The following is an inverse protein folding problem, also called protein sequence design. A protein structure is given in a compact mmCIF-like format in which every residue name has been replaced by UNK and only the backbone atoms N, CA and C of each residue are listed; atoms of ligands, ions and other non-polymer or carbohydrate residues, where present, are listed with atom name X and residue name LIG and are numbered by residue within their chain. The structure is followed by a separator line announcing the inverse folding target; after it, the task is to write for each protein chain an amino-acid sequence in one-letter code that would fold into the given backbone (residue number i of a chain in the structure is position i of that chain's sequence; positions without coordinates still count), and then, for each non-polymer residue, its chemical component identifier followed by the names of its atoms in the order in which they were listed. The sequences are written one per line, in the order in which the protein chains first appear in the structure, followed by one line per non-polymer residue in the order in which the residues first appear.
data_IF_010707949919
#
_entry.id   IF_010707949919
#
_cell.length_a   1.000
_cell.length_b   1.000
_cell.length_c   1.000
_cell.angle_alpha   90.00
_cell.angle_beta   90.00
_cell.angle_gamma   90.00
#
_symmetry.space_group_name_H-M   'P 1'
#
loop_
_entity.id
_entity.type
_entity.pdbx_description
1 polymer ?
#
# COMPACT_ATOMS: atom_id res chain seq x y z
N UNK A 1 16.45 -13.77 -2.43
CA UNK A 1 15.36 -14.24 -1.83
C UNK A 1 14.63 -13.16 -0.80
N UNK A 2 15.44 -12.95 0.14
CA UNK A 2 15.24 -12.80 1.39
C UNK A 2 15.24 -11.18 1.03
N UNK A 3 15.87 -10.92 -0.09
CA UNK A 3 15.36 -9.05 -0.32
C UNK A 3 14.55 -8.67 -1.26
N UNK A 4 13.69 -9.90 -2.24
CA UNK A 4 12.66 -9.31 -3.26
C UNK A 4 11.51 -9.69 -1.92
N UNK A 5 11.45 -10.71 -1.03
CA UNK A 5 10.57 -10.29 -0.12
C UNK A 5 10.30 -9.45 0.85
N UNK A 6 11.34 -8.96 1.41
CA UNK A 6 11.24 -7.86 2.64
C UNK A 6 10.98 -6.29 1.65
N UNK A 7 11.00 -6.18 0.04
CA UNK A 7 10.52 -5.08 -0.51
C UNK A 7 8.64 -5.57 -0.35
N UNK A 8 8.36 -6.29 -1.04
CA UNK A 8 6.96 -7.02 -1.21
C UNK A 8 6.47 -6.77 -0.24
N UNK A 9 6.95 -7.66 1.21
CA UNK A 9 6.62 -6.96 2.74
C UNK A 9 5.98 -6.14 2.70
N UNK A 10 6.96 -4.69 2.79
CA UNK A 10 6.83 -3.46 2.78
C UNK A 10 5.42 -3.13 2.14
N UNK A 11 5.69 -3.06 0.79
CA UNK A 11 4.17 -3.17 -0.50
C UNK A 11 2.96 -3.09 0.12
N UNK A 12 3.16 -4.35 0.81
CA UNK A 12 1.82 -5.62 1.67
C UNK A 12 1.63 -4.72 2.74
N UNK A 13 2.31 -4.74 3.67
CA UNK A 13 2.12 -3.42 4.40
C UNK A 13 1.35 -2.00 3.99
N UNK A 14 2.42 -1.43 3.57
CA UNK A 14 1.66 -0.19 3.77
C UNK A 14 0.24 -0.74 2.39
N UNK A 15 -0.47 -1.56 1.88
CA UNK A 15 -1.36 -1.49 1.58
C UNK A 15 -2.89 -2.10 2.06
N UNK A 16 -1.96 -2.66 3.14
CA UNK A 16 -2.64 -2.85 4.68
C UNK A 16 -3.31 -2.12 5.70
N UNK A 17 -1.72 -0.97 5.54
CA UNK A 17 -2.53 0.56 5.98
C UNK A 17 -3.74 1.18 5.60
N UNK A 18 -2.95 1.18 4.27
CA UNK A 18 -4.16 1.98 3.41
C UNK A 18 -5.39 1.21 3.31
N UNK A 19 -6.06 0.02 3.59
CA UNK A 19 -6.74 -0.70 3.56
C UNK A 19 -7.52 -0.39 4.53
N UNK A 20 -7.32 -0.18 5.78
CA UNK A 20 -7.28 0.65 7.10
C UNK A 20 -8.09 1.80 7.28
N UNK A 21 -7.59 2.35 6.64
CA UNK A 21 -7.52 3.89 6.28
C UNK A 21 -9.17 4.32 5.76
N UNK A 22 -9.19 2.99 4.30
CA UNK A 22 -10.31 3.33 3.54
C UNK A 22 -11.82 2.43 4.43
N UNK A 23 -11.39 1.96 5.40
CA UNK A 23 -12.49 1.88 6.28
C UNK A 23 -12.76 3.60 6.90
N UNK A 24 -12.88 4.04 7.04
CA UNK A 24 -13.13 5.43 7.29
C UNK A 24 -13.54 6.71 6.90
N UNK A 25 -12.72 6.91 5.77
CA UNK A 25 -12.18 7.62 4.71
C UNK A 25 -12.12 7.11 3.55
N UNK A 26 -12.64 8.08 2.46
CA UNK A 26 -12.45 7.77 1.13
C UNK A 26 -10.86 7.51 0.50
N UNK A 27 -10.41 7.03 -0.44
CA UNK A 27 -8.71 7.57 -0.94
C UNK A 27 -8.55 9.25 -0.67
N UNK A 28 -9.54 9.93 -1.23
CA UNK A 28 -9.27 11.31 -1.82
C UNK A 28 -9.12 11.38 -0.40
N UNK A 29 -9.57 11.38 0.90
CA UNK A 29 -9.12 12.13 1.71
C UNK A 29 -7.75 11.76 2.49
N UNK A 30 -7.30 10.42 2.23
CA UNK A 30 -6.71 9.74 2.89
C UNK A 30 -5.13 10.22 2.31
N UNK A 31 -3.97 10.76 3.17
CA UNK A 31 -2.96 11.29 2.98
C UNK A 31 -2.05 9.99 3.24
N UNK A 32 -0.53 10.44 2.25
CA UNK A 32 0.52 9.31 2.87
C UNK A 32 1.03 9.33 4.04
N UNK A 33 0.92 10.72 4.65
CA UNK A 33 1.26 10.68 5.90
C UNK A 33 0.35 9.71 6.86
N UNK A 34 -1.09 9.45 6.91
CA UNK A 34 -1.69 8.71 7.47
C UNK A 34 -1.51 7.39 7.51
N UNK A 35 -1.25 7.11 6.18
CA UNK A 35 -1.25 5.69 5.35
C UNK A 35 0.22 5.13 6.46
N UNK A 36 1.49 6.33 6.30
CA UNK A 36 2.50 5.61 6.78
C UNK A 36 2.50 5.63 7.88
N UNK A 37 1.92 6.58 9.02
CA UNK A 37 1.55 6.46 10.10
C UNK A 37 1.07 5.27 10.69
N UNK A 38 0.06 4.91 10.26
CA UNK A 38 -0.36 3.58 10.14
C UNK A 38 0.20 2.25 10.06
N UNK A 39 1.03 2.43 9.26
CA UNK A 39 1.89 1.41 8.84
C UNK A 39 2.86 1.06 9.84
N UNK A 40 3.50 2.44 10.17
CA UNK A 40 4.53 2.88 11.16
C UNK A 40 6.05 2.88 10.53
N UNK A 41 5.87 3.50 9.31
CA UNK A 41 7.19 3.60 8.35
C UNK A 41 7.39 5.06 8.28
N UNK A 42 8.35 5.67 7.66
CA UNK A 42 8.59 6.58 7.20
C UNK A 42 8.02 7.07 5.38
N UNK A 43 7.62 8.46 5.42
CA UNK A 43 7.14 8.67 4.07
C UNK A 43 8.39 8.38 3.14
N UNK A 44 9.52 8.73 3.07
CA UNK A 44 10.72 7.98 2.65
C UNK A 44 10.72 6.85 2.21
N UNK A 45 10.07 6.11 2.97
CA UNK A 45 9.99 4.60 2.76
C UNK A 45 8.44 4.18 1.70
N UNK A 46 7.82 4.99 1.91
CA UNK A 46 6.38 4.81 1.07
C UNK A 46 7.21 5.61 0.03
N UNK A 47 7.56 6.39 -0.48
CA UNK A 47 7.93 6.69 -1.58
C UNK A 47 8.78 5.84 -2.52
N UNK A 48 9.89 5.25 -1.85
CA UNK A 48 10.74 4.41 -2.17
C UNK A 48 9.96 3.35 -2.84
N UNK A 49 8.75 2.62 -2.20
CA UNK A 49 7.86 1.60 -2.96
C UNK A 49 6.71 1.69 -3.79
N UNK A 50 6.25 3.49 -4.05
CA UNK A 50 5.39 4.04 -4.35
C UNK A 50 5.41 5.58 -4.76
N UNK A 51 5.02 5.86 -6.14
CA UNK A 51 5.02 7.22 -6.33
C UNK A 51 4.18 8.35 -5.59
N UNK A 52 3.21 7.65 -5.39
CA UNK A 52 1.34 8.31 -4.78
C UNK A 52 0.79 7.28 -3.83
N UNK A 53 -0.42 7.97 -3.40
CA UNK A 53 -1.61 7.07 -2.66
C UNK A 53 -1.83 6.36 -3.95
N UNK A 54 -2.32 6.96 -4.93
CA UNK A 54 -2.46 6.03 -6.36
C UNK A 54 -1.87 5.14 -6.50
N UNK A 55 -0.81 5.18 -6.99
CA UNK A 55 -0.09 4.20 -7.39
C UNK A 55 -0.38 3.01 -6.16
N UNK A 56 0.13 3.03 -5.05
CA UNK A 56 -0.25 2.03 -3.98
C UNK A 56 -1.51 1.11 -4.34
N UNK A 57 -2.23 2.23 -4.40
CA UNK A 57 -3.86 1.81 -4.82
C UNK A 57 -4.09 0.77 -5.91
N UNK A 58 -4.02 1.50 -6.70
CA UNK A 58 -3.36 0.42 -8.28
C UNK A 58 -2.75 -1.03 -8.02
N UNK A 59 -1.51 -0.62 -7.55
CA UNK A 59 -0.92 -2.48 -6.99
C UNK A 59 -1.79 -3.02 -6.39
N UNK A 60 -2.63 -2.58 -5.08
CA UNK A 60 -3.35 -3.20 -4.50
C UNK A 60 -4.19 -4.10 -5.07
N UNK A 61 -4.89 -3.40 -5.88
CA UNK A 61 -5.97 -3.77 -6.64
C UNK A 61 -5.62 -4.75 -7.62
N UNK A 62 -4.47 -4.40 -8.39
CA UNK A 62 -3.66 -5.18 -9.23
C UNK A 62 -3.32 -6.55 -8.77
N UNK A 63 -3.11 -6.76 -7.55
CA UNK A 63 -2.95 -8.32 -6.81
C UNK A 63 -3.67 -8.90 -6.59
N UNK A 64 -4.69 -7.85 -6.16
CA UNK A 64 -6.27 -8.69 -5.89
C UNK A 64 -6.96 -9.16 -6.99
N UNK A 65 -6.98 -8.37 -7.68
CA UNK A 65 -7.73 -8.66 -9.13
C UNK A 65 -7.32 -10.12 -9.95
N UNK A 66 -5.68 -9.75 -9.49
CA UNK A 66 -4.74 -10.92 -10.76
C UNK A 66 -5.36 -12.30 -9.61
N UNK A 67 -4.93 -12.20 -8.35
CA UNK A 67 -5.90 -13.21 -7.75
C UNK A 67 -7.00 -14.09 -8.38
N UNK A 68 -8.01 -13.39 -8.85
CA UNK A 68 -9.61 -13.34 -9.24
C UNK A 68 -9.76 -13.51 -10.64
N UNK A 69 -8.63 -13.10 -11.45
CA UNK A 69 -8.40 -13.29 -12.80
C UNK A 69 -8.30 -14.76 -12.84
N UNK A 70 -7.19 -15.43 -12.28
CA UNK A 70 -6.42 -16.86 -12.07
C UNK A 70 -7.94 -17.93 -12.35
N UNK A 71 -8.98 -17.53 -11.87
CA UNK A 71 -10.06 -18.65 -11.41
C UNK A 71 -10.65 -18.52 -12.99
#
# INVERSE_FOLDING_TARGET
MAVTKSNERTKYELADAMKRCMKTAPVEKITVKEIVEACGVTRQTFYRNFQDKYDLINWYFDKILDRKSVV
#
